data_IF_118420734131
#
_entry.id   IF_118420734131
#
_cell.length_a   1.000
_cell.length_b   1.000
_cell.length_c   1.000
_cell.angle_alpha   90.00
_cell.angle_beta   90.00
_cell.angle_gamma   90.00
#
_symmetry.space_group_name_H-M   'P 1'
#
loop_
_entity.id
_entity.type
_entity.pdbx_description
1 polymer ?
#
# COMPACT_ATOMS: atom_id res chain seq x y z
N UNK A 1 -1.48 13.01 -24.97
CA UNK A 1 -2.14 11.69 -25.11
C UNK A 1 -3.49 11.65 -24.06
N UNK A 2 -5.21 12.01 -24.37
CA UNK A 2 -5.58 11.68 -24.00
C UNK A 2 -6.11 10.68 -24.39
N UNK A 3 -6.57 10.13 -22.69
CA UNK A 3 -6.89 8.39 -23.03
C UNK A 3 -8.61 8.34 -23.31
N UNK A 4 -8.63 8.33 -24.39
CA UNK A 4 -10.27 7.86 -24.56
C UNK A 4 -10.80 6.61 -23.36
N UNK A 5 -11.74 6.99 -22.59
CA UNK A 5 -12.28 5.74 -22.07
C UNK A 5 -12.97 5.08 -23.07
N UNK A 6 -11.85 3.78 -23.37
CA UNK A 6 -12.45 2.61 -24.42
C UNK A 6 -13.65 1.53 -22.95
N UNK A 7 -14.48 1.87 -23.40
CA UNK A 7 -15.43 1.07 -22.62
C UNK A 7 -14.97 -0.49 -22.76
N UNK A 8 -13.93 -0.77 -22.06
CA UNK A 8 -13.38 -2.33 -22.09
C UNK A 8 -14.51 -3.36 -21.49
N UNK A 9 -15.83 -2.87 -20.96
CA UNK A 9 -16.79 -3.91 -20.34
C UNK A 9 -17.41 -4.99 -21.05
N UNK A 10 -17.69 -4.54 -22.73
CA UNK A 10 -18.14 -5.55 -23.93
C UNK A 10 -17.19 -6.57 -23.57
N UNK A 11 -15.72 -6.25 -23.50
CA UNK A 11 -14.47 -7.27 -23.85
C UNK A 11 -14.61 -8.45 -23.34
N UNK A 12 -15.13 -8.63 -22.42
CA UNK A 12 -15.38 -9.61 -21.27
C UNK A 12 -16.53 -10.38 -21.30
N UNK A 13 -17.45 -9.94 -22.77
CA UNK A 13 -18.78 -10.79 -22.90
C UNK A 13 -19.24 -12.00 -23.77
N UNK A 14 -17.72 -12.21 -24.44
CA UNK A 14 -17.30 -13.30 -25.27
C UNK A 14 -15.94 -14.52 -24.19
N UNK A 15 -15.39 -13.78 -23.60
CA UNK A 15 -13.93 -14.00 -22.90
C UNK A 15 -14.40 -15.43 -21.85
N UNK A 16 -13.31 -16.29 -22.09
CA UNK A 16 -13.53 -17.52 -21.29
C UNK A 16 -12.29 -18.02 -20.53
N UNK A 17 -11.12 -17.73 -21.54
CA UNK A 17 -9.44 -18.09 -21.65
C UNK A 17 -8.37 -16.88 -21.61
N UNK A 18 -8.47 -16.72 -20.35
CA UNK A 18 -7.13 -15.21 -19.93
C UNK A 18 -5.84 -16.02 -19.63
N UNK A 19 -4.91 -14.95 -20.13
CA UNK A 19 -3.55 -15.17 -20.03
C UNK A 19 -3.09 -14.05 -18.97
N UNK A 20 -2.17 -14.45 -18.19
CA UNK A 20 -1.60 -13.15 -17.30
C UNK A 20 -0.14 -13.25 -17.24
N UNK A 21 0.67 -11.98 -17.75
CA UNK A 21 1.69 -12.17 -17.91
C UNK A 21 2.20 -11.34 -16.64
N UNK A 22 3.00 -12.45 -15.92
CA UNK A 22 3.76 -11.69 -14.39
C UNK A 22 2.64 -12.01 -13.34
N UNK A 23 1.82 -13.25 -13.35
CA UNK A 23 0.59 -13.55 -12.87
C UNK A 23 0.94 -13.48 -11.61
N UNK A 24 2.75 -13.76 -10.44
CA UNK A 24 2.74 -13.88 -9.56
C UNK A 24 3.22 -12.28 -8.64
N UNK A 25 2.72 -11.60 -9.65
CA UNK A 25 3.42 -10.27 -8.84
C UNK A 25 1.65 -9.93 -7.54
N UNK A 26 1.95 -8.97 -7.05
CA UNK A 26 1.19 -8.55 -6.38
C UNK A 26 -0.44 -7.98 -6.16
N UNK A 27 -0.65 -7.37 -7.24
CA UNK A 27 -1.33 -6.92 -8.05
C UNK A 27 -2.02 -7.39 -8.86
N UNK A 28 -1.07 -8.65 -9.44
CA UNK A 28 -1.74 -9.78 -10.59
C UNK A 28 -2.41 -10.93 -9.33
N UNK A 29 -1.90 -11.34 -8.72
CA UNK A 29 -2.69 -12.40 -7.88
C UNK A 29 -3.97 -12.48 -7.46
N UNK A 30 -4.38 -11.15 -6.96
CA UNK A 30 -5.41 -11.33 -6.88
C UNK A 30 -6.51 -10.85 -7.41
N UNK A 31 -6.31 -10.74 -8.67
CA UNK A 31 -7.32 -10.22 -9.86
C UNK A 31 -7.54 -11.55 -10.40
N UNK A 32 -6.65 -12.49 -10.41
CA UNK A 32 -6.40 -14.24 -11.15
C UNK A 32 -7.44 -14.87 -9.88
N UNK A 33 -7.53 -14.35 -9.11
CA UNK A 33 -8.33 -14.87 -7.78
C UNK A 33 -9.41 -14.98 -8.00
N UNK A 34 -9.91 -13.37 -8.20
CA UNK A 34 -11.23 -12.98 -8.43
C UNK A 34 -11.83 -13.76 -9.52
N UNK A 35 -11.04 -13.71 -10.60
CA UNK A 35 -11.66 -13.99 -11.99
C UNK A 35 -11.81 -15.65 -11.89
N UNK A 36 -10.89 -16.22 -11.42
CA UNK A 36 -11.30 -17.65 -11.12
C UNK A 36 -11.56 -18.01 -10.38
N UNK A 37 -12.68 -17.68 -9.12
CA UNK A 37 -13.78 -17.46 -9.03
C UNK A 37 -15.10 -17.34 -9.12
N UNK A 38 -14.69 -16.57 -10.72
CA UNK A 38 -16.18 -16.11 -11.65
C UNK A 38 -16.04 -17.13 -12.75
N UNK A 39 -15.16 -18.00 -12.27
CA UNK A 39 -15.35 -19.22 -13.41
C UNK A 39 -14.59 -19.17 -14.92
N UNK A 40 -13.79 -18.27 -14.68
CA UNK A 40 -12.45 -18.08 -15.87
C UNK A 40 -11.68 -18.56 -16.02
N UNK A 41 -11.48 -19.67 -17.29
CA UNK A 41 -10.37 -20.41 -17.70
C UNK A 41 -8.93 -19.98 -17.45
N UNK A 42 -7.92 -19.99 -16.37
CA UNK A 42 -7.18 -18.96 -16.31
C UNK A 42 -5.24 -19.72 -16.26
N UNK A 43 -5.00 -19.12 -17.05
CA UNK A 43 -2.91 -19.27 -17.38
C UNK A 43 -2.25 -18.16 -17.24
N UNK A 44 -1.24 -18.42 -16.91
CA UNK A 44 -0.29 -17.39 -16.62
C UNK A 44 1.64 -17.62 -16.87
N UNK A 45 2.11 -16.72 -16.91
CA UNK A 45 3.68 -16.82 -16.70
C UNK A 45 4.30 -16.01 -16.20
N UNK A 46 5.06 -16.24 -15.11
CA UNK A 46 5.91 -15.44 -14.53
C UNK A 46 7.82 -16.39 -14.14
N UNK A 47 8.65 -14.96 -13.89
CA UNK A 47 9.94 -15.00 -13.58
C UNK A 47 10.75 -15.97 -12.93
N UNK A 48 9.61 -15.63 -11.47
CA UNK A 48 10.16 -15.74 -10.09
C UNK A 48 9.26 -17.03 -9.72
N UNK A 49 9.66 -17.63 -8.73
CA UNK A 49 9.14 -18.32 -7.93
C UNK A 49 8.96 -17.64 -6.83
N UNK A 50 7.74 -17.82 -5.56
CA UNK A 50 7.09 -17.21 -4.62
C UNK A 50 6.13 -17.46 -4.12
N UNK A 51 5.41 -17.09 -2.87
CA UNK A 51 4.68 -17.50 -2.31
C UNK A 51 3.21 -17.20 -3.17
N UNK A 52 3.35 -15.61 -3.48
CA UNK A 52 1.89 -15.96 -4.09
C UNK A 52 1.70 -16.60 -5.62
N UNK A 53 3.09 -16.81 -6.14
CA UNK A 53 2.92 -18.14 -7.63
C UNK A 53 2.56 -19.50 -6.99
N UNK A 54 2.99 -19.76 -5.43
CA UNK A 54 2.76 -21.16 -4.96
C UNK A 54 1.20 -21.02 -4.92
N UNK A 55 0.63 -20.01 -4.46
CA UNK A 55 -1.03 -19.72 -4.31
C UNK A 55 -1.72 -19.69 -5.26
N UNK A 56 -1.04 -19.49 -6.50
CA UNK A 56 -2.17 -19.06 -7.43
C UNK A 56 -2.09 -20.88 -8.37
N UNK A 57 -0.38 -21.51 -8.40
CA UNK A 57 -0.85 -22.88 -8.34
C UNK A 57 -1.37 -23.65 -7.50
N UNK A 58 -1.86 -23.24 -6.81
CA UNK A 58 -3.00 -23.65 -5.50
C UNK A 58 -3.97 -23.89 -5.55
N UNK A 59 -4.31 -23.09 -6.65
CA UNK A 59 -5.75 -22.50 -7.42
C UNK A 59 -6.04 -23.68 -8.63
N UNK A 60 -4.70 -24.82 -9.08
CA UNK A 60 -5.08 -25.82 -10.40
C UNK A 60 -4.47 -24.98 -11.43
N UNK A 61 -4.18 -23.21 -11.33
CA UNK A 61 -4.00 -22.38 -12.00
C UNK A 61 -2.79 -22.79 -12.86
N UNK A 62 -2.57 -23.11 -14.57
CA UNK A 62 -1.48 -23.55 -14.61
C UNK A 62 -0.39 -22.33 -14.64
N UNK A 63 0.82 -22.65 -14.69
CA UNK A 63 1.89 -21.45 -14.36
C UNK A 63 2.56 -22.08 -15.17
N UNK A 64 3.60 -21.12 -16.19
CA UNK A 64 4.49 -21.39 -17.13
C UNK A 64 5.63 -20.09 -16.41
N UNK A 65 7.02 -20.87 -16.40
CA UNK A 65 8.27 -20.27 -15.86
C UNK A 65 8.67 -19.69 -16.50
N UNK A 66 9.24 -18.54 -17.11
CA UNK A 66 9.92 -17.92 -17.89
C UNK A 66 8.15 -17.18 -18.97
N UNK A 67 8.73 -16.33 -20.26
CA UNK A 67 8.31 -15.63 -21.06
C UNK A 67 8.46 -16.27 -22.40
N UNK A 68 7.35 -17.03 -23.12
CA UNK A 68 7.52 -17.86 -24.45
C UNK A 68 5.94 -17.33 -25.26
N UNK A 69 6.25 -17.11 -26.61
CA UNK A 69 4.96 -17.20 -27.14
C UNK A 69 4.08 -18.19 -27.55
N UNK A 70 4.41 -19.30 -27.12
CA UNK A 70 3.85 -20.43 -26.81
C UNK A 70 2.71 -20.33 -25.70
N UNK A 71 2.79 -19.96 -24.12
CA UNK A 71 2.26 -19.85 -23.25
C UNK A 71 1.08 -19.57 -23.41
N UNK A 72 0.93 -18.23 -24.37
CA UNK A 72 -0.80 -17.53 -24.61
C UNK A 72 -1.39 -18.15 -25.58
N UNK A 73 -0.91 -19.31 -25.99
CA UNK A 73 -2.06 -20.60 -26.55
C UNK A 73 -2.97 -20.89 -26.24
N UNK A 74 -4.33 -20.72 -26.93
CA UNK A 74 -5.46 -20.45 -26.75
C UNK A 74 -6.47 -19.68 -25.37
N UNK A 75 -5.54 -18.49 -25.54
CA UNK A 75 -5.99 -17.38 -24.50
C UNK A 75 -6.77 -16.69 -25.96
N UNK A 76 -8.02 -15.76 -25.07
CA UNK A 76 -8.80 -15.05 -25.67
C UNK A 76 -8.52 -13.78 -25.26
N UNK A 77 -7.75 -13.49 -24.37
CA UNK A 77 -7.56 -11.89 -23.78
C UNK A 77 -6.35 -12.15 -22.86
N UNK A 78 -5.36 -11.44 -22.77
CA UNK A 78 -4.14 -11.17 -22.25
C UNK A 78 -3.92 -10.28 -21.13
N UNK A 79 -3.67 -10.11 -19.77
CA UNK A 79 -3.38 -9.46 -18.91
C UNK A 79 -1.91 -8.80 -18.80
N UNK A 80 -1.65 -7.87 -18.31
CA UNK A 80 0.31 -7.94 -18.28
C UNK A 80 0.14 -6.84 -16.96
N UNK A 81 1.41 -7.15 -15.89
CA UNK A 81 1.90 -6.54 -15.14
C UNK A 81 2.52 -4.96 -15.98
N UNK A 82 2.64 -3.68 -15.39
CA UNK A 82 3.25 -2.40 -16.22
C UNK A 82 4.50 -3.31 -16.07
N UNK A 83 5.59 -3.54 -15.28
CA UNK A 83 6.69 -4.03 -15.15
C UNK A 83 6.99 -4.93 -16.76
N UNK A 84 6.16 -5.53 -17.26
CA UNK A 84 6.42 -6.51 -18.45
C UNK A 84 6.46 -5.33 -19.90
N UNK A 85 7.55 -5.26 -20.08
CA UNK A 85 7.28 -4.25 -21.56
C UNK A 85 7.12 -4.37 -22.71
N UNK A 86 6.66 -3.67 -23.72
CA UNK A 86 6.42 -4.19 -24.94
C UNK A 86 7.19 -5.53 -25.79
N UNK A 87 8.43 -5.00 -25.81
CA UNK A 87 9.17 -6.64 -26.53
C UNK A 87 8.94 -7.89 -26.11
N UNK A 88 8.06 -8.16 -24.40
CA UNK A 88 7.81 -9.13 -24.16
C UNK A 88 7.24 -10.63 -25.32
N UNK A 89 7.82 -11.96 -25.46
CA UNK A 89 7.36 -12.56 -26.44
C UNK A 89 5.73 -12.68 -26.14
N UNK A 90 4.93 -12.92 -25.40
CA UNK A 90 4.21 -13.20 -25.37
C UNK A 90 3.05 -11.96 -25.17
N UNK A 91 3.45 -10.75 -24.89
CA UNK A 91 2.82 -9.85 -25.80
C UNK A 91 2.92 -9.33 -27.06
N UNK A 92 4.18 -9.44 -27.99
CA UNK A 92 4.38 -9.55 -29.58
C UNK A 92 3.57 -10.89 -30.03
N UNK A 93 3.36 -11.98 -29.44
CA UNK A 93 2.37 -12.90 -30.18
C UNK A 93 1.24 -12.68 -29.74
N UNK A 94 0.57 -11.83 -29.06
CA UNK A 94 -0.88 -11.46 -28.18
C UNK A 94 -0.70 -10.48 -30.03
N UNK A 95 -0.10 -9.43 -29.90
CA UNK A 95 -0.47 -8.61 -31.29
C UNK A 95 -0.39 -9.42 -32.46
N UNK A 96 0.21 -10.17 -32.57
CA UNK A 96 0.60 -11.26 -33.99
C UNK A 96 -0.88 -11.67 -34.45
N UNK A 97 -1.22 -12.85 -33.41
CA UNK A 97 -2.55 -13.01 -33.34
C UNK A 97 -3.92 -12.39 -32.78
N UNK A 98 -4.07 -10.70 -33.15
CA UNK A 98 -4.98 -10.14 -32.68
C UNK A 98 -5.57 -10.25 -31.44
N UNK A 99 -5.39 -11.03 -30.38
CA UNK A 99 -5.62 -11.15 -29.01
C UNK A 99 -5.61 -9.90 -28.61
N UNK A 100 -6.72 -9.35 -27.90
CA UNK A 100 -6.72 -8.41 -26.93
C UNK A 100 -5.52 -8.45 -25.71
N UNK A 101 -5.14 -7.16 -25.51
CA UNK A 101 -3.80 -7.44 -24.56
C UNK A 101 -3.75 -6.02 -23.91
N UNK A 102 -4.38 -5.75 -22.51
CA UNK A 102 -4.56 -5.06 -21.80
C UNK A 102 -3.63 -4.91 -20.23
N UNK A 103 -3.47 -3.70 -19.98
CA UNK A 103 -2.63 -3.71 -18.44
C UNK A 103 -3.91 -3.91 -17.15
N UNK A 104 -2.73 -4.57 -16.30
CA UNK A 104 -3.74 -4.52 -14.75
C UNK A 104 -4.51 -3.96 -13.97
N UNK A 105 -4.39 -2.53 -14.74
CA UNK A 105 -5.22 -1.63 -14.09
C UNK A 105 -6.58 -1.31 -14.73
N UNK A 106 -6.08 -1.90 -16.33
CA UNK A 106 -7.32 -1.58 -17.07
C UNK A 106 -8.35 -3.12 -16.32
N UNK A 107 -7.71 -4.00 -16.09
CA UNK A 107 -8.64 -5.17 -15.60
C UNK A 107 -9.15 -5.00 -14.89
N UNK A 108 -8.26 -4.35 -13.79
CA UNK A 108 -9.32 -4.20 -12.43
C UNK A 108 -10.11 -3.22 -12.42
N UNK A 109 -10.37 -2.00 -13.58
CA UNK A 109 -11.67 -1.12 -13.63
C UNK A 109 -12.47 -2.08 -14.09
N UNK A 110 -12.12 -2.95 -14.44
CA UNK A 110 -13.36 -4.22 -15.60
C UNK A 110 -13.88 -4.82 -14.21
N UNK A 111 -13.25 -5.47 -13.40
CA UNK A 111 -13.65 -6.11 -12.09
C UNK A 111 -14.28 -5.18 -11.38
N UNK A 112 -13.36 -3.96 -11.03
CA UNK A 112 -14.67 -3.24 -9.95
C UNK A 112 -15.58 -3.13 -10.33
N UNK A 113 -16.42 -2.28 -11.56
CA UNK A 113 -17.21 -1.71 -12.45
C UNK A 113 -18.54 -3.01 -12.28
N UNK A 114 -18.20 -4.39 -12.05
CA UNK A 114 -19.03 -5.15 -11.84
C UNK A 114 -19.82 -5.84 -10.35
N UNK A 115 -19.20 -4.74 -9.50
CA UNK A 115 -20.10 -5.09 -8.14
C UNK A 115 -20.36 -3.42 -7.70
N UNK A 116 -21.76 -3.30 -7.55
CA UNK A 116 -22.72 -2.46 -7.28
C UNK A 116 -21.93 -1.69 -6.23
N UNK A 117 -21.37 -2.21 -5.39
CA UNK A 117 -20.86 -0.82 -4.38
C UNK A 117 -19.00 -1.17 -4.39
N UNK A 118 -18.27 -0.91 -5.51
CA UNK A 118 -16.86 -0.56 -5.65
C UNK A 118 -16.94 0.49 -4.62
N UNK A 119 -15.43 0.08 -4.00
CA UNK A 119 -14.94 1.05 -2.99
C UNK A 119 -13.21 1.21 -3.30
N UNK A 120 -13.15 2.34 -3.91
CA UNK A 120 -11.73 2.54 -4.35
C UNK A 120 -10.87 3.53 -3.06
N UNK A 121 -9.83 3.21 -2.89
CA UNK A 121 -9.40 4.18 -1.36
C UNK A 121 -8.03 4.62 -1.85
N UNK A 122 -7.89 5.79 -2.22
CA UNK A 122 -7.00 6.85 -2.77
C UNK A 122 -6.71 7.79 -1.56
N UNK A 123 -4.95 8.24 -2.15
CA UNK A 123 -4.10 9.38 -1.63
C UNK A 123 -2.94 9.23 -1.81
N UNK A 124 -1.98 9.96 -1.11
CA UNK A 124 -0.48 9.78 -1.65
C UNK A 124 -0.14 8.97 -0.58
N UNK A 125 -0.70 8.58 0.86
CA UNK A 125 -0.33 8.01 1.84
C UNK A 125 -1.75 7.38 2.53
N UNK A 126 -1.52 6.15 3.35
CA UNK A 126 -2.13 5.71 3.81
C UNK A 126 -3.06 4.19 3.07
N UNK A 127 -3.01 4.02 1.70
CA UNK A 127 -3.87 3.60 1.12
C UNK A 127 -3.93 1.99 1.66
N UNK A 128 -3.00 1.17 1.66
CA UNK A 128 -2.50 -0.05 2.05
C UNK A 128 -3.01 -0.29 3.57
N UNK A 129 -2.93 0.64 4.83
CA UNK A 129 -3.45 0.43 5.52
C UNK A 129 -5.11 0.70 6.10
N UNK A 130 -5.20 1.45 5.20
CA UNK A 130 -7.20 2.15 4.98
C UNK A 130 -8.25 0.99 4.28
N UNK A 131 -6.90 0.45 3.42
CA UNK A 131 -8.26 -0.67 2.59
C UNK A 131 -8.02 -2.08 3.24
N UNK A 132 -7.06 -2.16 4.56
CA UNK A 132 -6.88 -3.27 4.83
C UNK A 132 -7.66 -3.30 6.03
N UNK A 133 -7.92 -2.13 6.82
CA UNK A 133 -8.65 -1.54 7.91
C UNK A 133 -10.64 -1.98 7.35
N UNK A 134 -10.30 -1.41 6.43
CA UNK A 134 -11.87 -1.28 5.81
C UNK A 134 -12.22 -2.53 5.82
N UNK A 135 -11.40 -3.51 5.10
CA UNK A 135 -12.01 -4.76 4.47
C UNK A 135 -11.84 -5.85 5.87
N UNK A 136 -11.10 -5.37 6.87
CA UNK A 136 -10.92 -6.33 8.34
C UNK A 136 -12.49 -5.97 8.81
N UNK A 137 -12.63 -4.45 8.80
CA UNK A 137 -13.86 -4.05 9.83
C UNK A 137 -15.55 -4.89 8.92
N UNK A 138 -15.07 -4.74 7.15
CA UNK A 138 -16.40 -5.04 6.47
C UNK A 138 -16.84 -6.81 6.85
N UNK A 139 -15.53 -7.33 6.45
CA UNK A 139 -15.39 -8.88 6.65
C UNK A 139 -15.77 -9.24 7.99
N UNK A 140 -15.09 -8.89 9.21
CA UNK A 140 -15.58 -9.16 10.17
C UNK A 140 -16.58 -8.60 10.62
N UNK A 141 -17.75 -7.46 10.44
CA UNK A 141 -19.31 -7.26 10.25
C UNK A 141 -19.95 -8.28 9.65
N UNK A 142 -19.71 -9.16 9.08
CA UNK A 142 -20.41 -9.91 8.03
C UNK A 142 -20.82 -9.36 6.68
N UNK A 143 -20.47 -8.18 6.38
CA UNK A 143 -20.43 -8.26 5.11
C UNK A 143 -19.97 -8.62 3.84
N UNK A 144 -19.06 -9.45 3.98
CA UNK A 144 -18.76 -10.64 3.03
C UNK A 144 -18.07 -10.18 1.39
N UNK A 145 -17.36 -8.72 1.69
CA UNK A 145 -16.83 -7.90 0.61
C UNK A 145 -15.68 -8.64 0.02
N UNK A 146 -15.35 -8.68 -1.57
CA UNK A 146 -14.25 -8.75 -2.15
C UNK A 146 -13.35 -7.98 -1.89
N UNK A 147 -12.00 -8.42 -1.56
CA UNK A 147 -11.07 -7.44 -1.44
C UNK A 147 -9.71 -7.45 -1.88
N UNK A 148 -9.05 -6.66 -2.35
CA UNK A 148 -7.52 -6.74 -2.93
C UNK A 148 -6.73 -5.21 -2.30
N UNK A 149 -5.81 -5.86 -1.35
CA UNK A 149 -5.13 -4.74 -0.58
C UNK A 149 -3.93 -4.57 -1.31
N UNK A 150 -2.32 -3.59 -1.03
CA UNK A 150 -1.62 -3.61 -2.24
C UNK A 150 -0.16 -4.42 -0.55
N UNK A 151 -0.43 -5.30 0.43
CA UNK A 151 0.52 -5.39 1.26
C UNK A 151 -0.93 -6.58 1.98
N UNK A 152 -0.02 -7.74 2.58
CA UNK A 152 -0.87 -9.17 3.12
C UNK A 152 -1.33 -8.65 4.47
N UNK A 153 -2.64 -8.56 4.51
CA UNK A 153 -3.27 -9.01 6.12
C UNK A 153 -3.54 -10.38 6.80
N UNK A 154 -2.83 -10.32 7.84
CA UNK A 154 -2.59 -11.41 8.83
C UNK A 154 -4.39 -12.18 8.70
N UNK A 155 -4.65 -11.45 8.95
CA UNK A 155 -6.55 -11.20 8.93
C UNK A 155 -7.26 -12.41 8.48
N UNK A 156 -6.73 -12.14 6.48
CA UNK A 156 -7.34 -13.11 5.91
C UNK A 156 -6.14 -14.08 5.40
N UNK A 157 -4.78 -13.98 5.55
CA UNK A 157 -4.08 -14.71 5.06
C UNK A 157 -2.75 -14.13 3.81
N UNK A 158 -3.84 -13.42 3.11
CA UNK A 158 -3.33 -12.73 2.26
C UNK A 158 -3.21 -11.74 2.08
N UNK A 159 -3.25 -11.06 0.38
CA UNK A 159 -3.46 -9.79 0.02
C UNK A 159 -4.38 -9.49 -1.03
N UNK A 160 -5.70 -10.33 -0.71
CA UNK A 160 -7.01 -10.61 -1.70
C UNK A 160 -7.88 -11.81 -0.30
N UNK A 161 -9.49 -11.15 -0.52
CA UNK A 161 -10.49 -12.00 -0.39
C UNK A 161 -10.94 -11.91 -1.14
N UNK A 162 -11.95 -12.47 -1.64
CA UNK A 162 -13.04 -13.10 -2.16
C UNK A 162 -14.29 -13.58 -1.82
N UNK A 163 -15.34 -12.81 -1.77
CA UNK A 163 -16.38 -12.38 -0.85
C UNK A 163 -17.48 -12.86 -2.36
N UNK A 164 -18.55 -12.88 -1.45
CA UNK A 164 -19.87 -13.36 -2.23
C UNK A 164 -21.09 -11.99 -2.32
N UNK A 165 -20.53 -10.43 -1.81
CA UNK A 165 -21.37 -9.90 -1.37
C UNK A 165 -21.04 -9.04 -2.85
N UNK A 166 -21.82 -8.14 -2.81
CA UNK A 166 -21.98 -6.77 -4.17
C UNK A 166 -20.92 -5.54 -3.81
N UNK A 167 -19.63 -5.90 -2.75
CA UNK A 167 -18.93 -4.86 -2.17
C UNK A 167 -17.96 -5.32 -2.34
N UNK A 168 -16.88 -4.72 -3.15
CA UNK A 168 -15.34 -4.88 -3.54
C UNK A 168 -15.28 -3.63 -2.57
N UNK A 169 -13.81 -4.00 -1.88
CA UNK A 169 -12.65 -2.83 -1.47
C UNK A 169 -11.46 -3.14 -2.45
N UNK A 170 -10.70 -1.78 -3.13
CA UNK A 170 -9.68 -1.76 -3.86
C UNK A 170 -8.81 -0.95 -3.49
N UNK A 171 -7.43 -0.80 -3.57
CA UNK A 171 -6.44 0.33 -3.66
C UNK A 171 -6.79 0.93 -5.11
N UNK A 172 -6.33 2.34 -4.87
CA UNK A 172 -6.50 3.41 -6.01
C UNK A 172 -5.17 4.31 -6.23
N UNK A 173 -4.22 3.51 -6.84
CA UNK A 173 -2.85 4.22 -6.92
C UNK A 173 -2.98 5.23 -7.97
N UNK A 174 -2.44 6.49 -7.88
CA UNK A 174 -2.36 7.39 -8.34
C UNK A 174 -1.66 7.50 -9.24
N UNK A 175 -0.59 6.97 -9.24
CA UNK A 175 0.86 6.76 -10.09
C UNK A 175 0.57 6.46 -11.60
N UNK A 176 1.15 7.12 -12.51
CA UNK A 176 0.83 6.91 -14.33
C UNK A 176 -0.45 7.07 -14.55
N UNK A 177 -1.97 7.81 -13.48
CA UNK A 177 -3.12 8.05 -13.74
C UNK A 177 -3.46 6.91 -13.66
N UNK A 178 -3.31 5.47 -13.24
CA UNK A 178 -3.75 3.97 -13.43
C UNK A 178 -5.01 4.35 -12.17
N UNK A 179 -5.41 5.18 -11.26
CA UNK A 179 -6.52 5.26 -10.65
C UNK A 179 -7.69 5.64 -11.19
N UNK A 180 -7.40 5.88 -12.64
CA UNK A 180 -8.57 7.03 -13.49
C UNK A 180 -8.73 5.51 -14.50
N UNK A 181 -8.84 4.08 -14.43
CA UNK A 181 -9.29 3.56 -15.39
C UNK A 181 -10.66 2.95 -14.22
N UNK A 182 -10.77 3.52 -12.70
CA UNK A 182 -11.72 2.87 -11.78
C UNK A 182 -13.15 3.60 -11.92
N UNK A 183 -13.96 3.49 -11.61
CA UNK A 183 -15.00 4.23 -11.39
C UNK A 183 -16.20 3.91 -10.34
N UNK A 184 -15.22 4.14 -9.12
CA UNK A 184 -15.80 3.68 -7.85
C UNK A 184 -17.57 4.04 -7.48
N UNK A 185 -18.61 3.59 -6.68
CA UNK A 185 -19.23 4.38 -6.15
C UNK A 185 -19.14 4.66 -4.90
N UNK A 186 -18.10 4.78 -4.22
CA UNK A 186 -17.38 5.05 -3.38
C UNK A 186 -16.09 5.34 -3.33
N UNK A 187 -15.51 6.70 -3.14
CA UNK A 187 -13.83 6.66 -3.73
C UNK A 187 -13.70 7.50 -2.01
N UNK A 188 -12.58 6.97 -1.46
CA UNK A 188 -11.79 7.32 0.01
C UNK A 188 -10.64 7.82 -0.71
N UNK A 189 -10.72 9.73 -0.23
CA UNK A 189 -9.24 10.38 -0.57
C UNK A 189 -8.37 10.76 0.76
N UNK A 190 -7.43 10.22 0.82
CA UNK A 190 -6.95 9.93 2.34
C UNK A 190 -6.11 11.33 2.06
N UNK A 191 -5.61 11.75 1.40
CA UNK A 191 -4.56 12.80 1.57
C UNK A 191 -3.75 13.25 0.17
N UNK A 192 -3.73 14.29 -0.45
CA UNK A 192 -2.39 14.94 -1.30
C UNK A 192 -1.16 15.26 -1.72
N UNK A 193 -0.55 14.64 -1.75
CA UNK A 193 0.94 14.93 -1.20
C UNK A 193 1.62 15.11 -2.12
N UNK A 194 3.47 15.55 -2.91
CA UNK A 194 4.03 15.64 -3.97
C UNK A 194 4.55 14.57 -3.65
N UNK A 195 4.15 13.72 -4.00
CA UNK A 195 5.26 12.62 -4.64
C UNK A 195 4.83 12.13 -6.39
N UNK A 196 5.47 10.97 -6.83
CA UNK A 196 5.39 10.44 -8.16
C UNK A 196 5.63 12.12 -9.29
N UNK A 197 6.77 13.20 -8.76
CA UNK A 197 6.98 13.85 -9.40
C UNK A 197 7.54 13.57 -10.73
N UNK A 198 8.49 12.39 -10.95
CA UNK A 198 8.94 12.02 -12.35
C UNK A 198 7.71 12.13 -13.20
N UNK A 199 6.41 11.88 -12.88
CA UNK A 199 5.32 11.82 -13.67
C UNK A 199 4.48 13.36 -14.17
N UNK A 200 4.26 13.68 -12.62
CA UNK A 200 3.36 14.90 -12.21
C UNK A 200 3.80 15.84 -12.76
N UNK A 201 5.41 16.27 -12.06
CA UNK A 201 5.94 17.01 -12.53
C UNK A 201 5.89 18.13 -11.23
N UNK A 202 4.13 18.50 -11.09
CA UNK A 202 4.04 19.22 -9.92
C UNK A 202 2.57 18.62 -8.95
N UNK A 203 2.49 19.50 -7.62
CA UNK A 203 1.49 19.26 -6.80
C UNK A 203 -0.05 19.77 -7.66
N UNK A 204 0.19 20.59 -8.45
CA UNK A 204 -0.98 20.78 -8.97
C UNK A 204 -1.44 20.14 -9.91
N UNK A 205 -0.67 19.72 -10.96
CA UNK A 205 -1.05 18.49 -11.52
C UNK A 205 -1.53 17.08 -10.70
N UNK A 206 -0.79 16.98 -10.01
CA UNK A 206 -1.14 15.50 -8.78
C UNK A 206 -2.86 15.94 -8.66
N UNK A 207 -3.30 17.19 -8.08
CA UNK A 207 -4.72 18.13 -7.50
C UNK A 207 -5.96 17.67 -8.43
N UNK A 208 -5.13 17.81 -9.90
CA UNK A 208 -5.68 17.52 -11.51
C UNK A 208 -6.54 16.46 -11.75
N UNK A 209 -5.14 15.57 -11.12
CA UNK A 209 -5.44 13.92 -11.42
C UNK A 209 -6.57 13.51 -10.41
N UNK A 210 -6.65 13.88 -9.17
CA UNK A 210 -7.53 13.26 -7.90
C UNK A 210 -9.12 14.06 -8.41
N UNK A 211 -8.76 15.54 -9.02
CA UNK A 211 -9.86 16.11 -9.41
C UNK A 211 -11.12 15.31 -9.90
N UNK A 212 -10.14 14.48 -10.98
CA UNK A 212 -10.48 13.84 -12.57
C UNK A 212 -11.05 12.67 -11.52
N UNK A 213 -10.30 11.99 -10.79
CA UNK A 213 -10.76 10.68 -10.17
C UNK A 213 -11.77 10.97 -9.06
N UNK A 214 -11.89 11.78 -8.67
CA UNK A 214 -13.59 12.13 -7.81
C UNK A 214 -14.79 12.14 -8.79
N UNK A 215 -14.63 13.21 -10.18
CA UNK A 215 -15.40 13.35 -11.14
C UNK A 215 -15.92 11.83 -11.52
N UNK A 216 -15.40 11.09 -11.34
CA UNK A 216 -15.70 9.54 -11.61
C UNK A 216 -16.56 8.56 -10.96
N UNK A 217 -16.36 9.12 -9.63
CA UNK A 217 -17.31 9.04 -8.43
C UNK A 217 -18.67 8.82 -8.35
N UNK A 218 -19.38 7.83 -8.21
CA UNK A 218 -20.13 7.71 -8.57
C UNK A 218 -21.96 7.92 -7.66
N UNK A 219 -21.12 7.78 -6.27
CA UNK A 219 -22.17 7.52 -5.05
C UNK A 219 -21.65 8.63 -4.16
N UNK A 220 -20.39 8.23 -3.28
CA UNK A 220 -20.01 8.53 -2.04
C UNK A 220 -17.77 9.51 -2.76
N UNK A 221 -18.20 10.27 -2.25
CA UNK A 221 -16.57 10.70 -1.67
C UNK A 221 -16.62 11.01 0.11
N UNK A 222 -15.77 10.08 0.42
CA UNK A 222 -15.35 9.95 1.70
C UNK A 222 -13.83 10.75 2.08
N UNK A 223 -13.67 12.10 2.07
CA UNK A 223 -12.26 13.01 1.86
C UNK A 223 -11.70 13.35 3.72
N UNK A 224 -10.31 13.41 3.39
CA UNK A 224 -10.04 14.06 5.26
C UNK A 224 -9.88 15.51 5.21
N UNK A 225 -10.98 16.13 5.94
CA UNK A 225 -11.31 17.47 6.27
C UNK A 225 -10.51 18.32 6.62
N UNK A 226 -8.79 17.84 7.23
CA UNK A 226 -7.71 18.36 7.54
C UNK A 226 -6.88 18.42 6.31
N UNK A 227 -7.28 18.06 5.17
CA UNK A 227 -5.96 17.79 4.20
C UNK A 227 -6.32 18.90 3.39
N UNK A 228 -5.83 20.20 2.98
CA UNK A 228 -6.02 21.44 2.68
C UNK A 228 -5.70 21.11 1.18
N UNK A 229 -5.13 20.28 0.52
CA UNK A 229 -4.78 19.82 -1.01
C UNK A 229 -6.13 18.83 -1.69
N UNK A 230 -6.62 18.11 -0.56
CA UNK A 230 -7.73 16.98 -0.63
C UNK A 230 -9.33 17.69 -0.59
N UNK A 231 -8.88 18.65 -0.07
CA UNK A 231 -10.31 19.99 -0.01
C UNK A 231 -10.20 20.53 -1.18
N UNK A 232 -9.55 21.06 -1.52
CA UNK A 232 -9.24 22.64 -2.94
C UNK A 232 -9.08 21.30 -4.02
N UNK A 233 -8.74 20.29 -4.45
CA UNK A 233 -9.03 19.23 -5.91
C UNK A 233 -10.72 18.73 -5.63
N UNK A 234 -11.53 18.53 -4.79
CA UNK A 234 -12.48 18.15 -4.79
C UNK A 234 -13.56 19.30 -4.48
N UNK A 235 -13.43 20.64 -4.21
CA UNK A 235 -14.10 21.49 -4.65
C UNK A 235 -14.89 21.87 -5.30
N UNK A 236 -15.02 21.70 -6.48
CA UNK A 236 -16.42 21.29 -7.75
C UNK A 236 -16.99 20.27 -7.91
N UNK A 237 -16.50 18.84 -7.32
CA UNK A 237 -17.18 17.78 -7.45
C UNK A 237 -18.69 17.49 -6.71
N UNK A 238 -19.67 17.70 -7.39
CA UNK A 238 -20.85 17.83 -6.99
C UNK A 238 -21.83 16.64 -6.40
N UNK A 239 -21.43 15.65 -5.77
CA UNK A 239 -21.38 14.77 -5.32
C UNK A 239 -22.10 14.78 -3.64
N UNK A 240 -22.40 13.99 -3.12
CA UNK A 240 -22.18 13.70 -1.49
C UNK A 240 -21.21 13.31 -1.02
N UNK A 241 -20.64 13.69 0.07
CA UNK A 241 -19.21 14.07 1.02
C UNK A 241 -19.34 13.90 1.88
N UNK A 242 -18.64 12.95 2.33
CA UNK A 242 -18.54 12.83 4.03
C UNK A 242 -16.64 13.19 4.43
N UNK A 243 -17.08 13.96 5.39
CA UNK A 243 -15.34 14.96 5.91
C UNK A 243 -15.20 13.77 6.71
N UNK A 244 -14.10 13.70 7.22
CA UNK A 244 -13.51 12.73 8.42
C UNK A 244 -11.96 13.82 8.71
N UNK A 245 -11.46 13.58 9.79
CA UNK A 245 -10.69 14.17 10.96
C UNK A 245 -10.69 14.92 12.13
N UNK A 246 -9.55 15.58 12.78
CA UNK A 246 -9.50 16.37 13.88
C UNK A 246 -10.39 17.73 14.26
N UNK A 247 -10.30 18.35 12.59
CA UNK A 247 -11.26 19.59 12.51
C UNK A 247 -12.72 19.35 13.04
N UNK A 248 -13.01 20.67 13.58
CA UNK A 248 -14.67 20.87 14.12
C UNK A 248 -15.46 20.79 13.10
N UNK A 249 -15.25 21.06 11.85
CA UNK A 249 -16.20 20.99 10.45
C UNK A 249 -16.01 19.53 10.12
N UNK A 250 -15.72 18.62 10.48
CA UNK A 250 -15.40 17.50 9.73
C UNK A 250 -16.76 16.45 10.42
N UNK A 251 -17.33 15.79 9.44
CA UNK A 251 -18.84 14.87 10.02
C UNK A 251 -18.07 13.88 10.99
N UNK A 252 -17.21 13.08 10.51
CA UNK A 252 -16.16 12.31 12.00
C UNK A 252 -15.10 12.66 12.04
N UNK A 253 -15.25 12.83 13.69
CA UNK A 253 -13.78 13.18 14.54
C UNK A 253 -13.47 12.24 15.45
N UNK A 254 -12.42 12.63 15.62
CA UNK A 254 -11.70 11.69 16.35
C UNK A 254 -11.68 12.93 17.55
N UNK A 255 -12.21 12.38 18.95
CA UNK A 255 -11.89 13.54 20.05
C UNK A 255 -11.69 12.58 21.38
N UNK A 256 -10.96 13.34 22.27
CA UNK A 256 -10.36 12.53 23.34
C UNK A 256 -8.97 11.61 23.11
N UNK A 257 -8.27 12.06 22.48
CA UNK A 257 -6.86 11.36 21.66
C UNK A 257 -5.91 11.22 23.19
N UNK A 258 -5.92 9.59 23.51
CA UNK A 258 -4.68 9.57 24.42
C UNK A 258 -3.92 8.38 23.67
N UNK A 259 -3.04 8.11 24.68
CA UNK A 259 -1.76 6.63 24.47
C UNK A 259 -1.89 6.10 25.32
N UNK A 260 -1.86 5.01 25.53
CA UNK A 260 -2.27 4.00 25.99
C UNK A 260 -0.08 3.65 26.62
N UNK A 261 0.23 3.64 27.08
CA UNK A 261 1.81 4.00 27.55
C UNK A 261 2.55 4.69 25.94
N UNK A 262 2.13 5.39 25.59
CA UNK A 262 2.51 6.30 24.09
C UNK A 262 2.54 5.05 23.54
N UNK A 263 2.03 4.11 23.04
CA UNK A 263 2.05 3.38 21.55
C UNK A 263 0.90 3.02 21.19
N UNK A 264 -0.40 2.43 21.76
CA UNK A 264 -1.75 2.58 21.21
C UNK A 264 -2.59 3.53 21.66
N UNK A 265 -2.79 4.16 20.38
CA UNK A 265 -3.86 4.89 20.02
C UNK A 265 -5.65 4.97 20.08
N UNK A 266 -5.76 5.47 21.06
CA UNK A 266 -7.09 5.53 21.83
C UNK A 266 -8.27 6.66 21.87
N UNK A 267 -9.42 7.08 21.17
CA UNK A 267 -9.89 8.03 20.90
C UNK A 267 -11.67 7.73 20.69
N UNK A 268 -12.41 8.57 20.87
CA UNK A 268 -13.49 8.69 20.69
C UNK A 268 -14.04 9.11 19.59
N UNK A 269 -15.30 8.29 18.66
CA UNK A 269 -15.64 8.17 17.45
C UNK A 269 -16.81 9.13 17.37
N UNK A 270 -17.00 10.07 16.69
CA UNK A 270 -17.99 11.19 16.75
C UNK A 270 -18.34 11.26 15.36
N UNK A 271 -19.95 11.13 15.24
CA UNK A 271 -20.48 11.59 13.90
C UNK A 271 -21.62 12.85 14.36
N UNK A 272 -21.18 13.99 13.11
CA UNK A 272 -22.11 15.17 13.39
C UNK A 272 -22.31 15.69 14.98
N UNK A 273 -21.36 15.60 15.31
CA UNK A 273 -21.38 15.84 16.92
C UNK A 273 -22.05 14.94 17.84
N UNK A 274 -22.20 13.43 17.77
CA UNK A 274 -22.81 12.77 18.51
C UNK A 274 -21.50 11.59 18.63
N UNK A 275 -20.90 11.46 20.02
CA UNK A 275 -19.88 10.11 20.17
C UNK A 275 -21.21 9.02 19.88
N UNK A 276 -20.53 8.22 18.98
CA UNK A 276 -20.77 7.03 18.53
C UNK A 276 -20.56 5.49 19.42
N UNK A 277 -18.98 6.09 19.62
CA UNK A 277 -18.05 4.73 19.92
C UNK A 277 -16.80 5.28 20.14
N UNK A 278 -15.94 4.36 21.33
CA UNK A 278 -14.60 4.51 21.78
C UNK A 278 -14.04 3.74 20.77
N UNK A 279 -13.11 3.81 19.72
CA UNK A 279 -11.57 2.94 19.19
C UNK A 279 -10.56 3.24 20.01
N UNK A 280 -9.99 1.53 19.67
CA UNK A 280 -8.53 1.22 20.52
C UNK A 280 -7.98 0.76 19.34
N UNK A 281 -7.12 1.50 18.85
CA UNK A 281 -5.73 0.77 17.82
C UNK A 281 -4.90 0.26 18.82
N UNK A 282 -3.89 -1.04 18.07
CA UNK A 282 -3.13 -1.99 18.70
C UNK A 282 -1.55 -1.40 17.60
N UNK A 283 -2.11 -0.77 16.39
CA UNK A 283 -0.94 -0.26 15.51
C UNK A 283 -0.65 1.34 16.22
N UNK A 284 0.24 1.35 15.92
CA UNK A 284 1.07 2.58 16.37
C UNK A 284 0.89 3.83 15.20
N UNK A 285 0.93 5.04 16.08
CA UNK A 285 0.99 6.41 15.03
C UNK A 285 -0.57 7.19 14.85
N UNK A 286 -0.15 8.38 15.13
CA UNK A 286 -1.41 9.28 14.86
C UNK A 286 -1.98 9.16 13.43
N UNK A 287 -1.49 9.26 12.17
CA UNK A 287 -1.61 8.41 11.04
C UNK A 287 -2.80 7.59 10.92
N UNK A 288 -2.21 6.72 11.70
CA UNK A 288 -3.47 5.45 11.93
C UNK A 288 -4.85 6.06 12.60
N UNK A 289 -5.20 7.18 12.85
CA UNK A 289 -6.13 7.47 13.52
C UNK A 289 -7.09 7.97 12.08
N UNK A 290 -6.05 8.82 11.40
CA UNK A 290 -6.66 9.03 10.15
C UNK A 290 -7.52 7.79 9.30
N UNK A 291 -6.48 7.31 9.14
CA UNK A 291 -7.03 5.59 8.21
C UNK A 291 -7.74 5.19 8.52
N UNK A 292 -8.14 4.54 10.38
CA UNK A 292 -9.09 4.40 11.15
C UNK A 292 -10.44 5.24 10.76
N UNK A 293 -10.29 6.66 10.89
CA UNK A 293 -11.68 7.42 10.52
C UNK A 293 -11.99 7.58 9.26
N UNK A 294 -10.87 6.93 8.25
CA UNK A 294 -11.85 7.20 6.84
C UNK A 294 -12.63 5.37 6.83
N UNK A 295 -12.05 4.78 7.44
CA UNK A 295 -12.29 2.93 7.64
C UNK A 295 -13.80 3.20 7.88
N UNK A 296 -13.80 3.18 9.49
CA UNK A 296 -15.14 3.94 10.40
C UNK A 296 -16.09 4.39 9.41
N UNK A 297 -16.01 6.01 8.92
CA UNK A 297 -16.70 6.29 8.14
C UNK A 297 -17.66 5.83 6.86
N UNK A 298 -16.50 5.14 6.40
CA UNK A 298 -17.36 4.15 5.15
C UNK A 298 -18.34 3.20 5.38
N UNK A 299 -17.39 2.28 6.44
CA UNK A 299 -18.14 0.99 7.14
C UNK A 299 -19.17 1.48 7.79
N UNK A 300 -19.35 2.79 8.06
CA UNK A 300 -20.83 2.64 8.77
C UNK A 300 -21.86 3.48 8.08
N UNK A 301 -21.43 4.17 6.91
CA UNK A 301 -22.14 4.80 6.25
C UNK A 301 -22.53 3.41 5.33
N UNK A 302 -22.17 2.30 4.90
CA UNK A 302 -22.28 0.66 4.50
C UNK A 302 -23.09 0.21 5.53
N UNK A 303 -23.77 0.75 7.03
CA UNK A 303 -24.39 -0.07 8.02
C UNK A 303 -23.50 -0.99 9.30
N UNK A 304 -22.52 -0.92 9.44
CA UNK A 304 -21.85 -1.42 10.27
C UNK A 304 -22.09 -1.08 11.51
N UNK A 305 -22.12 -1.36 12.73
CA UNK A 305 -22.28 -0.94 14.01
C UNK A 305 -21.61 -0.38 14.59
N UNK A 306 -21.46 1.38 14.85
CA UNK A 306 -20.53 1.42 15.74
C UNK A 306 -19.66 0.53 16.70
N UNK A 307 -20.30 -0.69 17.62
CA UNK A 307 -19.76 -1.82 18.46
C UNK A 307 -18.84 -2.56 17.21
N UNK A 308 -18.83 -3.39 15.60
CA UNK A 308 -18.51 -3.74 14.95
C UNK A 308 -17.47 -2.80 14.65
N UNK A 309 -17.26 -1.88 14.02
CA UNK A 309 -16.48 -0.82 13.58
C UNK A 309 -15.08 -1.15 15.22
N UNK A 310 -15.42 -0.69 16.26
CA UNK A 310 -14.63 -0.67 17.31
C UNK A 310 -13.84 -1.91 17.65
N UNK A 311 -14.54 -3.21 17.77
CA UNK A 311 -14.17 -4.17 17.91
C UNK A 311 -13.18 -4.75 16.82
N UNK A 312 -13.34 -4.54 15.44
CA UNK A 312 -13.06 -4.81 14.19
C UNK A 312 -11.15 -4.08 13.94
N UNK A 313 -11.38 -2.98 14.44
CA UNK A 313 -10.53 -2.02 14.45
C UNK A 313 -9.56 -2.44 15.27
N UNK A 314 -9.94 -2.58 16.96
CA UNK A 314 -9.18 -3.01 18.08
C UNK A 314 -8.38 -4.33 17.20
N UNK A 315 -8.85 -5.35 16.65
CA UNK A 315 -8.20 -6.66 16.25
C UNK A 315 -7.15 -6.56 14.82
N UNK A 316 -7.15 -5.14 14.23
CA UNK A 316 -6.13 -4.44 13.47
C UNK A 316 -5.00 -4.88 13.57
N UNK A 317 -4.55 -5.94 13.52
CA UNK A 317 -2.49 -5.79 13.85
C UNK A 317 -1.84 -5.38 12.75
N UNK A 318 -2.05 -4.80 11.56
CA UNK A 318 -1.26 -3.99 10.96
C UNK A 318 -1.67 -5.01 9.55
N UNK A 319 -0.69 -4.34 8.64
CA UNK A 319 -0.34 -5.45 7.57
C UNK A 319 1.55 -5.12 7.05
N UNK A 320 1.06 -6.66 6.75
CA UNK A 320 2.83 -6.83 6.23
C UNK A 320 3.72 -5.90 5.78
N UNK A 321 4.81 -5.16 6.49
CA UNK A 321 6.28 -3.99 5.76
C UNK A 321 5.38 -2.79 6.53
N UNK A 322 4.04 -2.73 7.35
CA UNK A 322 3.78 -1.43 8.20
C UNK A 322 3.80 -1.72 9.30
N UNK A 323 4.76 -0.92 10.54
CA UNK A 323 5.34 -1.13 11.08
C UNK A 323 5.62 -2.04 11.62
N UNK A 324 5.62 -3.34 11.29
CA UNK A 324 5.55 -5.11 11.43
C UNK A 324 6.91 -5.41 12.57
N UNK A 325 6.65 -5.51 13.40
CA UNK A 325 7.35 -6.08 14.75
C UNK A 325 7.55 -7.90 14.28
N UNK A 326 8.96 -8.09 14.05
CA UNK A 326 9.55 -9.44 13.31
C UNK A 326 9.69 -10.33 14.71
N UNK A 327 9.97 -9.39 15.92
CA UNK A 327 10.44 -10.15 17.27
C UNK A 327 11.44 -9.16 18.24
N UNK A 328 11.52 -9.98 19.01
CA UNK A 328 12.83 -8.98 20.02
C UNK A 328 13.83 -9.78 20.78
N UNK A 329 14.37 -10.51 19.85
CA UNK A 329 15.55 -11.48 20.00
C UNK A 329 16.90 -10.73 21.40
N UNK A 330 16.89 -10.97 22.05
CA UNK A 330 18.21 -10.73 22.74
C UNK A 330 18.11 -9.56 23.61
N UNK A 331 16.40 -9.04 23.90
CA UNK A 331 15.99 -8.14 24.03
C UNK A 331 15.57 -6.33 23.01
N UNK A 332 16.15 -7.31 22.07
CA UNK A 332 16.18 -6.18 20.94
C UNK A 332 15.07 -6.52 20.12
N UNK A 333 14.47 -5.22 19.48
CA UNK A 333 13.33 -5.15 18.81
C UNK A 333 13.68 -5.03 17.58
N UNK A 334 13.17 -5.93 16.36
CA UNK A 334 13.32 -5.63 15.20
C UNK A 334 11.99 -5.56 14.64
N UNK A 335 11.94 -4.29 13.53
CA UNK A 335 10.65 -4.35 12.89
C UNK A 335 11.47 -3.62 11.10
N UNK A 336 9.75 -3.77 10.46
CA UNK A 336 10.39 -3.40 9.26
C UNK A 336 9.24 -2.51 8.56
N UNK A 337 9.05 -1.37 7.62
CA UNK A 337 8.04 -0.38 7.46
C UNK A 337 8.94 -0.40 5.74
N UNK A 338 7.85 0.05 5.07
CA UNK A 338 7.84 0.32 3.88
C UNK A 338 7.83 1.57 3.33
N UNK A 339 7.40 2.42 4.31
CA UNK A 339 7.65 3.86 4.34
C UNK A 339 9.42 4.17 3.61
N UNK A 340 8.91 5.08 2.43
CA UNK A 340 10.27 5.17 1.53
C UNK A 340 9.96 6.92 0.73
N UNK A 341 8.90 7.65 1.30
CA UNK A 341 8.44 9.11 1.25
C UNK A 341 9.12 9.75 2.59
N UNK A 342 9.17 11.19 2.75
CA UNK A 342 9.81 11.68 4.33
C UNK A 342 9.10 12.30 4.70
N UNK A 343 7.73 11.79 4.69
CA UNK A 343 6.63 12.50 5.35
C UNK A 343 5.92 10.90 5.69
N UNK A 344 6.02 9.58 5.16
CA UNK A 344 5.71 9.01 5.91
C UNK A 344 7.42 8.29 6.65
N UNK A 345 8.34 8.57 6.43
CA UNK A 345 9.48 8.44 7.44
C UNK A 345 9.28 9.20 8.80
N UNK A 346 8.77 10.05 8.42
CA UNK A 346 8.77 11.21 9.28
C UNK A 346 7.66 10.88 10.32
N UNK A 347 6.98 10.27 10.16
CA UNK A 347 5.17 9.59 10.93
C UNK A 347 5.66 8.53 11.48
N UNK A 348 6.57 7.55 10.99
CA UNK A 348 6.26 6.46 11.20
C UNK A 348 7.96 6.37 12.40
N UNK A 349 8.63 7.31 11.97
CA UNK A 349 9.96 7.98 13.40
C UNK A 349 9.45 8.08 14.36
N UNK A 350 8.34 9.44 14.56
CA UNK A 350 7.97 10.13 15.70
C UNK A 350 6.87 9.02 16.15
N UNK A 351 6.56 8.19 15.62
CA UNK A 351 5.47 7.15 16.48
C UNK A 351 6.56 6.30 17.17
N UNK A 352 7.94 5.55 16.60
CA UNK A 352 8.61 4.73 17.28
C UNK A 352 9.70 5.26 18.59
N UNK A 353 9.64 6.58 18.49
CA UNK A 353 10.43 7.77 19.34
C UNK A 353 9.64 7.94 19.95
N UNK A 354 8.17 7.46 20.42
CA UNK A 354 6.97 7.64 20.97
C UNK A 354 7.08 6.59 21.93
N UNK A 355 7.38 5.15 21.65
CA UNK A 355 7.36 3.64 22.34
C UNK A 355 8.45 3.68 23.35
N UNK A 356 9.12 4.44 23.91
CA UNK A 356 10.00 4.22 24.79
C UNK A 356 11.19 3.14 24.66
N UNK A 357 11.33 3.10 23.95
CA UNK A 357 12.51 2.20 23.49
C UNK A 357 14.05 2.48 24.08
N UNK A 358 14.91 2.27 24.06
CA UNK A 358 16.38 3.24 24.68
C UNK A 358 16.66 3.90 23.78
N UNK A 359 16.88 3.27 22.40
CA UNK A 359 17.37 4.16 21.27
C UNK A 359 16.50 3.49 20.11
N UNK A 360 16.41 4.22 19.22
CA UNK A 360 15.67 3.83 17.89
C UNK A 360 16.58 4.10 16.56
N UNK A 361 16.82 2.68 15.92
CA UNK A 361 17.56 3.13 15.17
C UNK A 361 17.00 2.57 13.58
N UNK A 362 17.05 3.74 12.96
CA UNK A 362 16.75 4.01 11.33
C UNK A 362 17.41 2.92 10.40
N UNK A 363 17.41 2.00 9.82
CA UNK A 363 18.13 1.24 8.80
C UNK A 363 17.13 1.48 7.23
N UNK A 364 17.77 2.84 6.63
CA UNK A 364 16.76 3.23 5.74
C UNK A 364 17.49 3.27 4.03
N UNK A 365 16.54 2.81 3.10
CA UNK A 365 17.26 1.94 1.92
C UNK A 365 16.67 3.19 1.04
N UNK A 366 16.90 4.47 0.60
CA UNK A 366 16.68 5.11 -0.57
C UNK A 366 16.02 4.31 -1.87
N UNK A 367 14.60 4.90 -1.98
CA UNK A 367 14.15 3.86 -3.22
C UNK A 367 14.25 5.33 -4.42
N UNK A 368 14.46 4.86 -5.66
CA UNK A 368 14.56 5.58 -6.74
C UNK A 368 16.00 6.86 -6.91
N UNK A 369 16.89 6.93 -8.10
CA UNK A 369 17.73 7.91 -7.97
C UNK A 369 16.88 9.55 -8.14
N UNK A 370 16.27 9.22 -8.68
CA UNK A 370 15.17 10.61 -9.04
C UNK A 370 14.30 11.10 -8.05
N UNK A 371 13.50 10.44 -6.91
CA UNK A 371 13.37 10.62 -5.05
C UNK A 371 14.00 10.76 -5.01
N UNK A 372 15.49 10.14 -4.16
CA UNK A 372 16.21 11.01 -3.65
C UNK A 372 17.01 11.91 -3.88
N UNK A 373 17.09 12.13 -4.96
CA UNK A 373 17.49 14.07 -5.42
C UNK A 373 16.72 14.81 -5.32
N UNK A 374 15.45 14.47 -5.94
CA UNK A 374 14.20 15.92 -5.46
C UNK A 374 13.96 15.95 -4.39
N UNK A 375 13.98 15.02 -3.44
CA UNK A 375 13.43 15.07 -1.51
C UNK A 375 14.39 14.73 -0.80
N UNK A 376 16.29 14.77 -1.52
CA UNK A 376 17.18 15.15 -0.59
C UNK A 376 16.87 15.38 0.87
N UNK A 377 17.25 16.60 0.70
CA UNK A 377 16.96 16.94 2.48
C UNK A 377 15.67 16.60 3.00
N UNK A 378 14.70 17.21 2.72
CA UNK A 378 13.43 16.08 3.12
C UNK A 378 13.33 14.94 3.75
N UNK A 379 14.16 14.46 3.16
CA UNK A 379 14.90 12.63 3.61
C UNK A 379 15.85 13.18 4.68
N UNK A 380 16.72 13.91 4.70
CA UNK A 380 17.84 14.39 5.20
C UNK A 380 17.15 14.53 7.15
N UNK A 381 16.29 15.78 6.39
CA UNK A 381 15.47 16.14 8.34
C UNK A 381 14.69 15.08 8.70
N UNK A 382 13.91 13.89 7.52
CA UNK A 382 13.58 13.14 8.23
C UNK A 382 14.83 12.03 9.10
N UNK A 383 15.47 11.54 8.67
CA UNK A 383 16.91 10.90 9.21
C UNK A 383 17.12 11.40 10.36
N UNK A 384 16.91 12.91 10.55
CA UNK A 384 17.59 13.56 11.95
C UNK A 384 16.49 12.88 13.29
N UNK A 385 15.78 12.51 13.14
CA UNK A 385 14.51 12.12 14.21
C UNK A 385 14.95 10.96 15.39
N UNK A 386 15.54 9.40 14.18
CA UNK A 386 16.30 8.35 15.50
C UNK A 386 17.60 8.68 15.91
N UNK A 387 17.56 8.27 17.00
CA UNK A 387 19.12 7.93 17.68
C UNK A 387 20.11 7.94 16.69
N UNK A 388 19.67 6.72 16.27
CA UNK A 388 20.52 6.37 14.76
C UNK A 388 20.57 6.13 13.22
N UNK A 389 21.07 7.09 12.24
CA UNK A 389 20.42 6.57 11.29
C UNK A 389 21.55 5.69 10.76
N UNK A 390 21.21 4.67 9.81
CA UNK A 390 22.13 3.34 8.79
C UNK A 390 21.81 4.02 8.00
N UNK A 391 22.16 4.30 6.65
CA UNK A 391 22.05 4.53 5.13
C UNK A 391 22.09 3.43 4.40
N UNK A 392 21.84 2.70 3.44
CA UNK A 392 22.14 1.65 2.53
C UNK A 392 22.06 2.29 1.37
N UNK A 393 23.06 1.51 0.28
CA UNK A 393 22.96 2.02 -1.05
C UNK A 393 21.52 2.18 -1.45
N UNK A 394 21.36 2.95 -2.74
CA UNK A 394 20.16 3.62 -3.45
C UNK A 394 19.57 2.19 -3.93
N UNK A 395 18.11 2.14 -4.01
CA UNK A 395 17.65 0.79 -4.92
C UNK A 395 17.82 1.55 -5.86
N UNK A 396 17.89 1.28 -7.28
CA UNK A 396 17.63 1.97 -8.65
C UNK A 396 15.94 1.65 -9.19
N UNK A 397 15.60 0.46 -9.12
CA UNK A 397 14.68 -0.55 -9.77
C UNK A 397 14.45 -0.10 -10.77
N UNK A 398 13.91 0.99 -11.55
CA UNK A 398 14.45 1.23 -13.04
C UNK A 398 15.14 2.18 -13.97
N UNK A 399 15.70 2.72 -12.88
CA UNK A 399 16.68 3.92 -13.10
C UNK A 399 18.16 3.52 -13.28
N UNK A 400 18.69 4.89 -14.31
CA UNK A 400 19.76 4.49 -14.11
C UNK A 400 20.37 6.11 -13.86
N UNK A 401 21.60 6.26 -12.77
CA UNK A 401 21.57 7.48 -12.10
C UNK A 401 22.30 8.28 -13.07
N UNK A 402 21.19 9.29 -13.44
CA UNK A 402 21.79 10.37 -14.32
C UNK A 402 21.98 11.33 -13.50
N UNK A 403 21.44 11.02 -11.92
CA UNK A 403 20.90 12.54 -11.00
C UNK A 403 23.00 12.70 -10.35
N UNK A 404 23.80 11.82 -10.60
CA UNK A 404 25.26 11.31 -9.99
C UNK A 404 24.84 11.48 -8.15
N UNK A 405 23.88 10.71 -7.66
CA UNK A 405 23.30 10.79 -6.55
C UNK A 405 23.54 9.36 -5.90
N UNK A 406 24.14 9.71 -4.63
CA UNK A 406 24.66 8.14 -3.74
C UNK A 406 24.26 8.29 -2.20
N UNK A 407 23.74 7.00 -1.55
CA UNK A 407 23.73 7.21 -0.38
C UNK A 407 24.31 8.16 0.67
N UNK A 408 25.76 8.44 0.18
CA UNK A 408 26.87 9.14 0.53
C UNK A 408 26.21 10.34 0.66
N UNK A 409 25.59 11.40 -0.05
CA UNK A 409 25.16 12.32 -0.36
C UNK A 409 24.50 12.90 0.69
N UNK A 410 23.36 12.02 0.92
CA UNK A 410 22.27 11.48 2.10
C UNK A 410 22.67 12.02 3.33
N UNK A 411 23.42 11.00 3.60
CA UNK A 411 24.42 10.77 4.72
C UNK A 411 25.60 12.00 4.92
N UNK A 412 25.77 12.48 4.09
CA UNK A 412 26.73 14.18 4.62
C UNK A 412 25.72 14.84 5.10
N UNK A 413 24.49 14.95 4.80
CA UNK A 413 23.48 15.76 5.59
C UNK A 413 22.56 15.67 6.63
N UNK A 414 22.91 13.97 7.60
CA UNK A 414 22.64 13.20 8.54
C UNK A 414 23.84 13.42 9.32
N UNK A 415 23.91 14.02 10.67
CA UNK A 415 24.86 13.92 11.40
C UNK A 415 24.97 13.17 12.08
N UNK A 416 26.13 12.26 12.01
CA UNK A 416 26.31 10.88 13.24
C UNK A 416 25.58 9.29 12.23
N UNK A 417 25.13 9.85 11.34
CA UNK A 417 24.88 8.60 10.47
C UNK A 417 25.62 7.67 9.73
N UNK A 418 25.56 6.43 9.34
CA UNK A 418 26.37 5.26 9.00
C UNK A 418 25.63 5.39 7.37
N UNK A 419 26.71 5.27 6.85
CA UNK A 419 26.55 4.61 5.06
C UNK A 419 27.25 3.16 4.89
N UNK A 420 26.26 2.19 4.73
CA UNK A 420 26.41 1.06 4.60
C UNK A 420 26.24 0.21 3.01
N UNK A 421 27.10 -0.04 1.94
CA UNK A 421 26.50 -0.92 0.99
C UNK A 421 25.87 -2.20 0.93
N UNK A 422 25.85 -2.84 1.65
CA UNK A 422 25.21 -3.75 1.75
C UNK A 422 24.80 -4.20 2.86
N UNK A 423 23.46 -5.59 3.26
CA UNK A 423 22.41 -5.48 4.25
C UNK A 423 23.50 -6.29 5.25
N UNK A 424 23.94 -7.28 4.66
CA UNK A 424 25.26 -7.66 5.63
C UNK A 424 26.18 -7.09 6.38
N UNK A 425 26.80 -6.08 5.95
CA UNK A 425 27.34 -5.01 6.28
C UNK A 425 26.87 -4.91 7.91
N UNK A 426 25.27 -3.64 7.14
CA UNK A 426 24.49 -3.13 8.16
C UNK A 426 23.87 -4.29 8.99
N UNK A 427 24.15 -5.88 8.82
CA UNK A 427 23.50 -6.63 9.81
C UNK A 427 24.62 -6.81 11.10
N UNK A 428 26.01 -6.45 10.34
CA UNK A 428 26.66 -6.59 11.12
C UNK A 428 27.18 -5.98 12.43
N UNK A 429 27.03 -4.47 11.26
CA UNK A 429 27.54 -3.00 12.28
C UNK A 429 26.45 -3.39 13.49
N UNK A 430 25.13 -3.45 12.64
CA UNK A 430 23.79 -3.60 14.08
C UNK A 430 23.82 -4.45 14.82
N UNK A 431 24.11 -5.71 14.96
CA UNK A 431 24.27 -7.10 16.00
C UNK A 431 25.47 -6.84 16.64
N UNK A 432 26.53 -6.15 16.38
CA UNK A 432 27.60 -5.61 17.19
C UNK A 432 27.30 -4.56 18.59
N UNK A 433 26.81 -3.67 17.81
CA UNK A 433 26.55 -2.30 18.40
C UNK A 433 24.73 -2.08 19.38
N UNK A 434 24.02 -2.77 18.38
CA UNK A 434 22.51 -2.91 19.13
C UNK A 434 22.70 -3.23 20.51
N UNK A 435 21.84 -2.55 21.82
CA UNK A 435 21.70 -3.17 23.52
C UNK A 435 20.26 -3.52 23.35
N UNK A 436 20.10 -4.44 24.30
CA UNK A 436 18.76 -4.47 24.98
C UNK A 436 17.80 -3.36 25.11
N UNK A 437 16.77 -3.52 24.72
CA UNK A 437 15.58 -2.55 24.77
C UNK A 437 15.74 -1.15 24.00
N UNK A 438 16.61 -1.21 22.95
CA UNK A 438 17.09 -1.12 21.11
C UNK A 438 15.15 -1.42 20.27
N UNK A 439 15.41 -0.43 19.44
CA UNK A 439 14.34 -0.43 18.57
C UNK A 439 14.93 -0.46 17.53
N UNK A 440 15.54 -1.83 16.23
CA UNK A 440 15.94 -1.70 14.87
C UNK A 440 14.96 -1.90 14.01
N UNK A 441 14.57 -0.30 13.28
CA UNK A 441 13.63 -0.56 12.53
C UNK A 441 13.78 -0.14 10.71
N UNK A 442 13.80 -1.13 10.03
CA UNK A 442 14.31 -0.72 8.76
C UNK A 442 13.06 -0.78 7.63
N UNK A 443 13.38 0.83 6.89
CA UNK A 443 12.30 1.51 6.17
C UNK A 443 12.67 1.51 4.46
N UNK A 444 11.96 1.60 3.61
CA UNK A 444 12.01 1.53 2.31
C UNK A 444 10.78 0.56 1.52
N UNK A 445 10.85 1.20 0.53
CA UNK A 445 10.18 0.40 -0.62
C UNK A 445 10.57 -0.77 -1.25
N UNK A 446 11.80 -1.12 -1.37
CA UNK A 446 12.35 -2.17 -1.44
C UNK A 446 12.63 -3.32 -1.02
N UNK A 447 13.72 -4.29 -1.03
CA UNK A 447 14.13 -5.36 -0.48
C UNK A 447 14.26 -4.90 0.43
N UNK A 448 14.53 -3.94 1.41
CA UNK A 448 15.54 -4.01 2.93
C UNK A 448 14.99 -4.67 4.15
N UNK A 449 13.23 -5.20 4.21
CA UNK A 449 12.98 -5.81 4.68
C UNK A 449 13.75 -7.07 4.33
N UNK A 450 14.68 -7.77 3.84
CA UNK A 450 15.32 -8.98 3.81
C UNK A 450 16.64 -8.40 5.10
N UNK A 451 17.03 -7.14 5.01
CA UNK A 451 17.70 -7.18 5.95
C UNK A 451 17.24 -7.19 7.14
N UNK A 452 16.29 -6.67 7.43
CA UNK A 452 15.67 -6.68 9.16
C UNK A 452 15.26 -8.76 9.47
N UNK A 453 14.97 -9.08 8.37
CA UNK A 453 15.15 -10.62 8.48
C UNK A 453 16.41 -11.35 8.85
N UNK A 454 17.68 -10.89 7.95
CA UNK A 454 19.15 -11.18 8.54
C UNK A 454 19.20 -10.41 9.68
N UNK A 455 19.33 -9.39 10.07
CA UNK A 455 19.62 -8.71 11.86
C UNK A 455 18.65 -9.87 12.61
N UNK A 456 17.48 -10.32 12.49
CA UNK A 456 16.41 -10.36 13.32
C UNK A 456 16.89 -12.07 13.60
N UNK A 457 17.42 -12.74 12.48
CA UNK A 457 18.39 -14.25 12.27
C UNK A 457 19.07 -14.34 13.33
N UNK A 458 19.85 -13.32 13.17
CA UNK A 458 21.18 -13.68 13.72
C UNK A 458 21.06 -12.81 15.23
N UNK A 459 20.17 -12.17 15.40
CA UNK A 459 20.13 -11.72 16.86
C UNK A 459 19.83 -12.79 17.69
N UNK A 460 19.02 -13.37 17.15
CA UNK A 460 18.06 -15.09 17.51
C UNK A 460 19.24 -16.31 17.48
N UNK A 461 19.97 -16.26 16.56
CA UNK A 461 21.42 -17.06 16.86
C UNK A 461 22.18 -17.02 17.70
N UNK A 462 22.29 -15.17 18.21
CA UNK A 462 23.25 -15.20 19.38
C UNK A 462 22.96 -15.25 20.55
N UNK A 463 21.53 -15.17 20.47
CA UNK A 463 20.83 -15.50 21.64
C UNK A 463 20.93 -17.30 22.10
N UNK A 464 20.29 -17.81 21.36
CA UNK A 464 20.39 -18.94 21.49
C UNK A 464 21.63 -20.12 21.61
N UNK A 465 23.32 -18.89 21.39
CA UNK A 465 24.54 -19.30 21.77
C UNK A 465 25.28 -18.92 22.94
N UNK A 466 24.11 -17.91 23.54
CA UNK A 466 25.05 -17.72 25.04
C UNK A 466 24.84 -18.62 25.92
#
# INVERSE_FOLDING_TARGET
MEWAIVNYDSLMDNIKRIHFIGIGGSGMCPLAEILHHEGYELSGSDMNEGETLDRIKGYGIPVFMGHAAENIKGAELVVYSAAIKETNPERQAAKELGIPCIERSVMLGIVTRRYRRSIAVSGTHGKTTTTAMLSQVLIGSGFDPSAIIGGKLPFIGGNSYVGHSDIIVCEACEYVDTFLQLNPFISIILNIDADHLDYFKNLDNIKKSFNKFAHQTTGLLVINGDDENTLDAVKDVEIEKITYGFGENCDYRAENISADKGVHEQFDLYFKGEKLTQIKLIVPGKHNIYNALAAAATAHYLGATPKEISENLHKFGGVHRRFEILGTPDGITVADDFAHHPTELTATLNAAMKMGFNKVWAVFQPHTFSRTAMLLDDFAEALKIPDKAIISAILPVRETNTYNIYSTDLGAKVPGSVCLDTFEEITDYVCKNAKEGDLILTMGGGNVYMCANMIYKQLKYMEENK
#
